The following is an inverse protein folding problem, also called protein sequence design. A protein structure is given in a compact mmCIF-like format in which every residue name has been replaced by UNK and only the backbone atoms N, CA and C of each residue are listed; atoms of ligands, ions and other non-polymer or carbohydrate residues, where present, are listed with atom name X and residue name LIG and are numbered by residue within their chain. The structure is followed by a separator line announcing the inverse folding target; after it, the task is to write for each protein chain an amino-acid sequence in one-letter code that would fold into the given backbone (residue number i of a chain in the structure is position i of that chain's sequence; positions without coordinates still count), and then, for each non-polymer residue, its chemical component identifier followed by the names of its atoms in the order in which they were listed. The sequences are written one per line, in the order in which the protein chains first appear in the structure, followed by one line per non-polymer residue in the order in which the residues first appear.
data_IF_123399783501
#
_entry.id   IF_123399783501
#
_cell.length_a   1.000
_cell.length_b   1.000
_cell.length_c   1.000
_cell.angle_alpha   90.00
_cell.angle_beta   90.00
_cell.angle_gamma   90.00
#
_symmetry.space_group_name_H-M   'P 1'
#
loop_
_entity.id
_entity.type
_entity.pdbx_description
1 polymer ?
#
# COMPACT_ATOMS: atom_id res chain seq x y z
N UNK A 1 9.85 -14.90 -4.53
CA UNK A 1 8.57 -13.45 -3.94
C UNK A 1 9.15 -12.21 -4.62
N UNK A 2 8.87 -11.96 -6.04
CA UNK A 2 8.87 -11.15 -6.93
C UNK A 2 8.30 -10.32 -7.66
N UNK A 3 6.92 -11.04 -7.62
CA UNK A 3 5.54 -10.66 -8.15
C UNK A 3 5.33 -8.86 -8.60
N UNK A 4 5.39 -8.53 -7.28
CA UNK A 4 4.88 -6.76 -7.00
C UNK A 4 6.17 -5.25 -8.03
N UNK A 5 7.11 -6.35 -7.97
CA UNK A 5 8.30 -5.43 -8.98
C UNK A 5 7.91 -6.22 -10.51
N UNK A 6 8.22 -6.94 -10.53
CA UNK A 6 7.83 -7.68 -12.14
C UNK A 6 6.27 -7.27 -12.79
N UNK A 7 5.33 -7.30 -12.28
CA UNK A 7 4.06 -6.67 -12.49
C UNK A 7 3.77 -5.03 -12.41
N UNK A 8 4.71 -4.46 -12.10
CA UNK A 8 4.42 -3.03 -12.00
C UNK A 8 3.80 -2.48 -13.11
N UNK A 9 4.09 -2.68 -14.11
CA UNK A 9 3.68 -2.22 -15.54
C UNK A 9 2.05 -2.81 -15.91
N UNK A 10 2.08 -3.85 -15.37
CA UNK A 10 0.89 -5.11 -15.93
C UNK A 10 -0.50 -3.93 -15.25
N UNK A 11 -0.57 -3.73 -14.56
CA UNK A 11 -1.70 -2.91 -14.06
C UNK A 11 -1.52 -1.55 -12.86
N UNK A 12 -2.36 -0.74 -13.46
CA UNK A 12 -1.86 0.75 -13.34
C UNK A 12 -2.65 0.78 -11.47
N UNK A 13 -3.32 0.28 -10.89
CA UNK A 13 -3.22 0.24 -9.62
C UNK A 13 -2.03 -0.07 -8.69
N UNK A 14 -1.65 -1.38 -8.85
CA UNK A 14 -0.56 -1.91 -8.32
C UNK A 14 0.85 -0.49 -8.88
N UNK A 15 0.63 0.04 -10.00
CA UNK A 15 1.47 1.02 -10.42
C UNK A 15 1.37 2.39 -9.13
N UNK A 16 0.21 2.56 -9.14
CA UNK A 16 -0.46 3.93 -8.21
C UNK A 16 0.15 3.26 -6.53
N UNK A 17 -0.06 1.95 -6.36
CA UNK A 17 0.32 1.37 -5.29
C UNK A 17 1.66 1.68 -4.90
N UNK A 18 2.04 1.20 -5.33
CA UNK A 18 3.80 1.19 -5.49
C UNK A 18 4.49 2.53 -5.84
N UNK A 19 4.03 3.79 -6.58
CA UNK A 19 4.55 4.77 -6.61
C UNK A 19 3.99 5.71 -5.15
N UNK A 20 2.56 5.13 -4.91
CA UNK A 20 2.45 5.64 -3.52
C UNK A 20 3.72 5.58 -2.53
N UNK A 21 3.68 4.34 -1.79
CA UNK A 21 4.29 3.60 -0.88
C UNK A 21 5.76 4.27 -0.79
N UNK A 22 6.60 3.84 -2.33
CA UNK A 22 7.75 4.43 -2.64
C UNK A 22 8.24 6.36 -2.20
N UNK A 23 6.96 6.78 -2.45
CA UNK A 23 6.80 8.41 -2.33
C UNK A 23 6.67 8.80 -1.16
N UNK A 24 5.85 7.71 -0.06
CA UNK A 24 5.02 8.32 1.64
C UNK A 24 6.25 8.17 2.21
N UNK A 25 7.09 6.60 1.90
CA UNK A 25 8.47 6.44 2.65
C UNK A 25 9.60 6.60 2.79
N UNK A 26 9.92 7.34 1.46
CA UNK A 26 11.00 7.65 1.24
C UNK A 26 11.98 6.70 0.75
N UNK A 27 11.46 5.76 -0.01
CA UNK A 27 12.58 4.45 -0.64
C UNK A 27 11.89 3.64 -1.64
N UNK A 28 12.70 2.82 -2.28
CA UNK A 28 12.94 2.56 -3.38
C UNK A 28 13.10 0.90 -3.81
N UNK A 29 12.86 -0.05 -4.76
CA UNK A 29 12.31 -1.27 -4.35
C UNK A 29 11.62 -1.94 -3.20
N UNK A 30 11.87 -2.82 -3.19
CA UNK A 30 11.57 -3.87 -1.80
C UNK A 30 12.50 -3.87 -0.61
N UNK A 31 13.70 -4.38 -1.02
CA UNK A 31 14.97 -4.40 -0.34
C UNK A 31 15.91 -3.31 -0.89
N UNK A 32 15.74 -2.69 -2.32
CA UNK A 32 17.19 -1.99 -2.73
C UNK A 32 16.42 -1.44 -4.31
N UNK A 33 17.02 -0.49 -4.41
CA UNK A 33 16.42 0.38 -5.66
C UNK A 33 16.92 -0.98 -7.05
N UNK A 34 17.92 -1.95 -6.72
CA UNK A 34 17.75 -2.58 -7.82
C UNK A 34 17.26 -3.89 -8.01
N UNK A 35 16.37 -3.92 -7.01
CA UNK A 35 15.43 -5.03 -7.14
C UNK A 35 14.26 -4.45 -8.39
N UNK A 36 14.43 -3.12 -8.97
CA UNK A 36 14.01 -3.06 -10.07
C UNK A 36 14.47 -3.81 -11.54
N UNK A 37 15.26 -4.28 -11.52
CA UNK A 37 16.50 -4.85 -12.16
C UNK A 37 15.21 -6.55 -12.39
N UNK A 38 14.37 -6.57 -11.23
CA UNK A 38 13.15 -7.93 -11.73
C UNK A 38 12.20 -7.61 -12.48
N UNK A 39 12.25 -6.56 -13.08
CA UNK A 39 10.49 -6.24 -14.13
C UNK A 39 11.58 -5.92 -15.68
N UNK A 40 11.06 -6.35 -16.37
CA UNK A 40 11.66 -6.61 -17.48
C UNK A 40 11.92 -5.40 -18.35
N UNK A 41 10.87 -3.75 -17.91
CA UNK A 41 11.25 -2.80 -18.70
C UNK A 41 12.46 -2.06 -17.77
N UNK A 42 12.84 -2.60 -16.99
CA UNK A 42 14.06 -1.86 -16.05
C UNK A 42 15.29 -2.79 -15.96
N UNK A 43 15.19 -3.97 -16.20
CA UNK A 43 16.06 -5.07 -16.52
C UNK A 43 17.50 -4.61 -16.69
N UNK A 44 18.52 -4.70 -16.07
CA UNK A 44 19.77 -3.64 -16.32
C UNK A 44 20.74 -4.63 -17.16
N UNK A 45 20.32 -5.00 -17.79
CA UNK A 45 21.17 -5.63 -19.38
C UNK A 45 21.42 -4.87 -20.61
N UNK A 46 22.25 -4.95 -21.43
CA UNK A 46 22.96 -4.31 -22.55
C UNK A 46 21.94 -4.71 -23.69
N UNK A 47 21.65 -6.10 -23.77
CA UNK A 47 20.23 -6.93 -24.31
C UNK A 47 18.94 -6.24 -24.14
N UNK A 48 18.45 -5.26 -22.90
CA UNK A 48 17.11 -4.71 -22.92
C UNK A 48 16.84 -3.63 -23.89
N UNK A 49 15.83 -4.13 -24.66
CA UNK A 49 15.85 -2.75 -25.59
C UNK A 49 14.86 -1.61 -24.89
N UNK A 50 14.40 -1.72 -23.89
CA UNK A 50 13.96 -1.01 -23.10
C UNK A 50 14.91 0.50 -22.96
N UNK A 51 13.82 1.53 -23.00
CA UNK A 51 14.26 2.74 -22.21
C UNK A 51 14.53 3.33 -21.09
N UNK A 52 13.40 2.31 -20.39
CA UNK A 52 13.50 2.44 -18.64
C UNK A 52 15.06 1.33 -17.96
N UNK A 53 15.49 0.82 -18.94
CA UNK A 53 16.90 -0.24 -18.48
C UNK A 53 17.76 0.76 -17.97
N UNK A 54 17.83 -0.49 -17.01
CA UNK A 54 18.92 0.20 -15.61
C UNK A 54 18.43 1.60 -15.19
N UNK A 55 17.16 1.78 -15.25
CA UNK A 55 16.27 3.23 -14.20
C UNK A 55 15.25 2.66 -12.97
N UNK A 56 15.09 3.67 -12.17
CA UNK A 56 13.89 3.20 -11.23
C UNK A 56 12.65 4.03 -11.69
N UNK A 57 11.48 4.23 -11.05
CA UNK A 57 10.62 4.95 -11.49
C UNK A 57 10.33 6.05 -10.98
N UNK A 58 10.24 7.22 -11.29
CA UNK A 58 9.93 8.29 -10.92
C UNK A 58 9.06 8.34 -9.18
N UNK A 59 8.98 7.93 -9.20
CA UNK A 59 8.17 7.76 -7.14
C UNK A 59 9.89 7.32 -6.41
N UNK A 60 10.24 7.01 -6.94
CA UNK A 60 11.95 6.89 -6.56
C UNK A 60 12.90 7.73 -6.49
N UNK A 61 12.39 8.76 -7.21
CA UNK A 61 13.07 10.53 -6.97
C UNK A 61 13.02 10.65 -5.56
N UNK A 62 14.35 11.83 -5.54
CA UNK A 62 13.78 12.58 -4.06
C UNK A 62 13.68 13.84 -4.63
N UNK A 63 12.16 14.68 -3.90
CA UNK A 63 11.98 15.47 -4.10
C UNK A 63 12.52 16.65 -3.53
N UNK A 64 13.68 17.16 -4.39
CA UNK A 64 14.18 18.76 -3.93
C UNK A 64 13.11 20.07 -3.44
N UNK A 65 13.55 20.23 -2.41
CA UNK A 65 12.48 21.33 -1.65
C UNK A 65 11.71 22.03 -3.03
N UNK A 66 10.35 22.35 -2.57
CA UNK A 66 9.30 22.60 -3.21
C UNK A 66 9.36 24.56 -3.84
N UNK A 67 10.59 24.83 -2.89
CA UNK A 67 10.81 26.45 -3.25
C UNK A 67 11.77 26.04 -4.74
N UNK A 68 12.95 25.42 -4.70
CA UNK A 68 13.06 24.84 -6.08
C UNK A 68 11.86 24.28 -7.08
N UNK A 69 11.12 23.50 -6.97
CA UNK A 69 9.98 22.75 -8.12
C UNK A 69 9.51 23.76 -8.71
N UNK A 70 9.04 25.17 -8.14
CA UNK A 70 8.05 25.93 -8.65
C UNK A 70 9.16 27.06 -9.78
N UNK A 71 10.46 26.93 -9.95
CA UNK A 71 11.53 27.48 -10.45
C UNK A 71 12.21 26.21 -11.51
N UNK A 72 12.15 24.77 -10.96
CA UNK A 72 12.81 23.89 -11.89
C UNK A 72 11.90 22.80 -12.60
N UNK A 73 11.77 22.57 -14.04
CA UNK A 73 11.44 21.69 -14.70
C UNK A 73 11.31 20.08 -13.95
N UNK A 74 9.95 19.64 -13.40
CA UNK A 74 10.20 19.06 -12.75
C UNK A 74 10.82 17.36 -13.85
N UNK A 75 11.77 17.04 -13.24
CA UNK A 75 12.73 16.35 -14.03
C UNK A 75 12.40 14.84 -13.42
N UNK A 76 11.36 14.65 -14.89
CA UNK A 76 11.02 13.52 -15.18
C UNK A 76 11.83 11.96 -15.35
N UNK A 77 13.32 12.58 -15.49
CA UNK A 77 14.88 11.28 -16.27
C UNK A 77 15.49 10.84 -14.78
N UNK A 78 15.09 11.59 -13.40
CA UNK A 78 16.09 11.56 -12.69
C UNK A 78 16.57 10.12 -12.04
N UNK A 79 15.71 8.95 -12.33
CA UNK A 79 15.49 7.23 -12.22
C UNK A 79 16.38 6.76 -13.39
N UNK A 80 17.32 7.60 -14.31
CA UNK A 80 17.56 7.11 -15.79
C UNK A 80 18.74 6.46 -15.48
N UNK A 81 19.53 5.27 -15.67
CA UNK A 81 20.15 4.67 -15.85
C UNK A 81 21.03 4.96 -13.92
N UNK A 82 19.99 4.93 -12.97
CA UNK A 82 20.18 5.27 -11.38
C UNK A 82 21.19 3.57 -11.12
N UNK A 83 20.75 2.42 -11.72
CA UNK A 83 20.81 0.67 -11.39
C UNK A 83 22.71 0.85 -11.59
N UNK A 84 23.05 1.36 -12.73
CA UNK A 84 24.51 1.73 -13.13
C UNK A 84 25.75 2.69 -11.85
N UNK A 85 24.81 3.69 -11.26
CA UNK A 85 25.47 4.48 -10.54
C UNK A 85 25.93 3.66 -9.27
N UNK A 86 26.95 4.09 -8.52
CA UNK A 86 27.42 3.97 -7.40
C UNK A 86 26.53 4.01 -5.94
N UNK A 87 26.15 3.27 -5.10
CA UNK A 87 25.36 3.46 -4.67
C UNK A 87 24.94 5.55 -3.47
N UNK A 88 26.32 5.78 -3.50
CA UNK A 88 26.53 7.13 -3.00
C UNK A 88 25.86 8.13 -3.76
N UNK A 89 26.37 7.62 -5.17
CA UNK A 89 25.70 9.04 -6.65
C UNK A 89 24.68 8.59 -7.18
N UNK A 90 24.12 7.45 -6.58
CA UNK A 90 22.52 7.03 -6.75
C UNK A 90 21.76 7.87 -5.25
N UNK A 91 22.28 8.05 -4.53
CA UNK A 91 21.52 8.31 -3.09
C UNK A 91 20.75 9.84 -2.99
N UNK A 92 22.25 10.82 -4.33
CA UNK A 92 22.08 11.91 -4.40
C UNK A 92 20.91 12.41 -5.42
N UNK A 93 19.98 11.05 -5.76
CA UNK A 93 19.12 11.07 -7.05
C UNK A 93 17.93 10.98 -7.13
N UNK A 94 17.76 9.49 -6.11
CA UNK A 94 16.84 8.81 -5.62
C UNK A 94 16.99 7.98 -4.19
N UNK A 95 16.01 7.68 -3.30
CA UNK A 95 15.80 6.75 -2.71
C UNK A 95 16.93 5.58 -2.76
N UNK A 96 17.30 4.75 -2.20
CA UNK A 96 17.92 4.15 -2.59
C UNK A 96 17.81 2.69 -1.64
N UNK A 97 17.42 2.97 -0.22
CA UNK A 97 16.73 1.79 0.77
C UNK A 97 15.58 0.93 0.05
N UNK A 98 15.79 -0.16 0.50
CA UNK A 98 13.91 -0.58 0.54
C UNK A 98 12.61 -0.07 1.35
N UNK A 99 11.57 -0.39 0.68
CA UNK A 99 10.82 -0.24 1.08
C UNK A 99 10.17 -0.74 2.77
N UNK A 100 10.46 -2.64 2.66
CA UNK A 100 10.25 -2.86 3.43
C UNK A 100 10.94 -2.75 4.84
N UNK A 101 12.19 -2.43 4.76
CA UNK A 101 13.20 -1.83 5.81
C UNK A 101 12.40 -0.94 6.90
N UNK A 102 11.93 0.48 5.56
CA UNK A 102 11.31 1.74 6.31
C UNK A 102 10.01 0.97 6.66
N UNK A 103 9.27 0.76 6.10
CA UNK A 103 7.83 0.07 6.46
C UNK A 103 7.76 -0.69 7.51
N UNK A 104 8.48 -1.70 7.97
CA UNK A 104 8.59 -2.34 8.92
C UNK A 104 9.03 -1.92 10.38
N UNK A 105 10.32 -1.01 9.98
CA UNK A 105 10.72 0.59 11.10
C UNK A 105 9.74 1.13 11.60
N UNK A 106 9.14 2.15 10.42
CA UNK A 106 7.71 2.47 11.16
C UNK A 106 6.96 1.82 11.79
N UNK A 107 6.36 0.80 11.64
CA UNK A 107 5.14 0.26 12.08
C UNK A 107 5.85 -0.28 14.09
N UNK A 108 6.98 -0.48 14.04
CA UNK A 108 7.95 -0.69 14.87
C UNK A 108 8.19 0.13 16.01
N UNK A 109 8.19 1.59 15.71
CA UNK A 109 8.08 2.56 16.21
C UNK A 109 6.47 3.39 16.45
N UNK A 110 5.78 2.92 15.80
CA UNK A 110 4.46 3.06 16.00
C UNK A 110 3.67 2.18 16.49
N UNK A 111 4.42 1.64 17.44
CA UNK A 111 3.30 0.07 17.70
C UNK A 111 2.21 0.29 18.55
N UNK A 112 2.48 1.35 19.48
CA UNK A 112 1.02 1.78 20.02
C UNK A 112 -0.44 2.18 19.27
N UNK A 113 0.50 3.23 18.27
CA UNK A 113 -1.07 3.45 17.63
C UNK A 113 -1.49 2.25 16.76
N UNK A 114 -0.50 1.45 15.92
CA UNK A 114 -0.82 0.05 15.20
C UNK A 114 -2.21 -0.64 16.64
N UNK A 115 -1.20 -1.36 17.42
CA UNK A 115 -1.93 -1.72 18.59
C UNK A 115 -3.33 -1.07 18.75
N UNK A 116 -3.36 0.08 19.33
CA UNK A 116 -4.85 0.90 19.59
C UNK A 116 -5.69 1.07 18.48
N UNK A 117 -5.60 1.06 17.08
CA UNK A 117 -6.37 1.01 16.06
C UNK A 117 -6.99 -0.35 15.92
N UNK A 118 -5.84 -1.69 16.10
CA UNK A 118 -6.51 -2.94 16.09
C UNK A 118 -7.69 -3.12 17.72
N UNK A 119 -7.12 -2.71 18.46
CA UNK A 119 -7.99 -2.85 19.67
C UNK A 119 -9.43 -2.03 19.51
N UNK A 120 -9.35 -1.09 18.93
CA UNK A 120 -10.27 -0.02 18.77
C UNK A 120 -11.39 -0.66 17.63
N UNK A 121 -10.80 -1.15 16.46
CA UNK A 121 -11.75 -1.54 15.63
C UNK A 121 -12.49 -3.24 15.70
N UNK A 122 -11.23 -4.00 17.06
CA UNK A 122 -12.15 -5.26 17.62
C UNK A 122 -13.17 -4.94 18.52
N UNK A 123 -12.70 -3.85 19.19
CA UNK A 123 -13.94 -3.43 20.30
C UNK A 123 -15.59 -2.60 19.37
N UNK A 124 -15.01 -2.21 18.39
CA UNK A 124 -16.47 -1.74 17.49
C UNK A 124 -17.14 -3.00 16.77
N UNK A 125 -16.16 -4.15 16.38
CA UNK A 125 -17.16 -5.37 15.53
C UNK A 125 -17.67 -6.46 16.88
N UNK A 126 -16.72 -6.24 18.20
CA UNK A 126 -17.98 -6.72 19.35
C UNK A 126 -19.08 -5.94 19.33
N UNK A 127 -19.38 -5.02 19.21
CA UNK A 127 -20.73 -3.91 19.14
C UNK A 127 -21.37 -4.20 18.53
N UNK A 128 -21.26 -4.29 17.22
CA UNK A 128 -21.80 -4.64 16.13
C UNK A 128 -22.11 -5.96 16.17
N UNK A 129 -21.45 -7.06 16.55
CA UNK A 129 -22.24 -8.36 16.58
C UNK A 129 -22.84 -8.77 17.79
N UNK A 130 -23.20 -8.03 18.76
CA UNK A 130 -23.68 -7.87 19.82
C UNK A 130 -25.05 -7.25 19.58
N UNK A 131 -25.16 -6.25 18.62
CA UNK A 131 -26.04 -5.62 18.51
C UNK A 131 -27.15 -6.59 17.33
N UNK A 132 -26.28 -6.98 16.10
CA UNK A 132 -26.89 -7.77 15.65
C UNK A 132 -27.54 -9.03 16.33
N UNK A 133 -26.95 -9.29 17.33
CA UNK A 133 -27.49 -10.85 18.16
C UNK A 133 -28.55 -10.51 18.87
N UNK A 134 -28.88 -9.25 19.60
CA UNK A 134 -29.74 -8.67 19.77
C UNK A 134 -31.18 -8.74 18.81
N UNK A 135 -30.97 -7.76 17.90
CA UNK A 135 -31.81 -7.79 16.99
C UNK A 135 -32.48 -9.40 16.32
N UNK A 136 -31.18 -10.13 16.12
CA UNK A 136 -32.24 -11.37 15.71
C UNK A 136 -33.29 -11.86 17.10
N UNK A 137 -33.25 -11.74 18.29
CA UNK A 137 -33.48 -12.21 19.32
C UNK A 137 -35.15 -12.02 19.66
N UNK A 138 -34.71 -10.25 18.94
CA UNK A 138 -36.11 -9.49 19.22
C UNK A 138 -37.18 -9.89 17.96
N UNK A 139 -36.31 -10.21 16.49
CA UNK A 139 -37.25 -10.68 15.66
C UNK A 139 -38.07 -12.23 15.69
N UNK A 140 -37.01 -12.98 16.27
CA UNK A 140 -37.38 -14.07 16.66
C UNK A 140 -38.17 -14.31 17.72
N UNK A 141 -38.47 -13.00 19.28
CA UNK A 141 -39.58 -12.67 19.35
C UNK A 141 -41.00 -12.65 19.33
N UNK A 142 -40.93 -11.76 18.28
CA UNK A 142 -42.09 -11.11 17.42
C UNK A 142 -42.69 -12.10 16.80
N UNK A 143 -42.09 -13.27 15.92
CA UNK A 143 -42.03 -14.32 15.33
C UNK A 143 -42.94 -14.81 16.16
N UNK A 144 -42.55 -15.35 17.32
CA UNK A 144 -43.68 -16.65 18.05
C UNK A 144 -44.27 -15.80 18.89
N UNK A 145 -44.13 -14.67 19.06
CA UNK A 145 -45.50 -13.88 19.62
C UNK A 145 -46.30 -13.39 18.91
N UNK A 146 -46.29 -13.36 17.21
CA UNK A 146 -47.37 -13.43 16.29
C UNK A 146 -47.97 -14.61 15.68
N UNK A 147 -46.94 -16.09 16.03
CA UNK A 147 -47.82 -17.27 16.14
C UNK A 147 -48.52 -17.71 16.79
N UNK A 148 -48.15 -17.11 18.31
CA UNK A 148 -49.23 -17.19 19.67
C UNK A 148 -50.34 -16.67 19.62
N UNK A 149 -50.38 -15.53 19.45
CA UNK A 149 -51.73 -14.86 19.13
C UNK A 149 -52.36 -14.98 17.65
N UNK A 150 -52.07 -15.49 16.64
CA UNK A 150 -52.60 -16.29 15.71
C UNK A 150 -53.09 -17.85 16.00
N UNK A 151 -52.65 -18.17 16.71
CA UNK A 151 -53.23 -19.71 17.25
C UNK A 151 -54.43 -19.41 18.33
N UNK A 152 -54.63 -18.14 19.24
CA UNK A 152 -55.82 -17.57 20.03
C UNK A 152 -56.72 -16.68 19.21
N UNK A 153 -56.61 -17.04 18.00
CA UNK A 153 -57.96 -16.43 17.40
C UNK A 153 -59.20 -16.87 17.49
N UNK A 154 -60.59 -16.06 17.58
CA UNK A 154 -61.44 -16.98 18.11
C UNK A 154 -62.09 -18.18 16.61
N UNK A 155 -62.25 -19.42 17.66
CA UNK A 155 -63.07 -20.43 17.04
C UNK A 155 -64.27 -19.95 16.32
N UNK A 156 -64.66 -19.55 15.43
CA UNK A 156 -66.11 -19.40 14.75
C UNK A 156 -67.21 -20.62 14.83
#
# INVERSE_FOLDING_TARGET
MGKAISGYRDDLDLQNLIDYIQKKFECCGVHSYKDWSQNIYFECQDSNPSLERCAVPFSCCIQKDQEAAITSVLNSMCGYGTQNLRSWKADSLIYIEGCLEKIVGWGQRNLLLVAGLAIGLFFLEILVFSMAVMLIYQIDFIIQKRKSTRRRGPEK
#
